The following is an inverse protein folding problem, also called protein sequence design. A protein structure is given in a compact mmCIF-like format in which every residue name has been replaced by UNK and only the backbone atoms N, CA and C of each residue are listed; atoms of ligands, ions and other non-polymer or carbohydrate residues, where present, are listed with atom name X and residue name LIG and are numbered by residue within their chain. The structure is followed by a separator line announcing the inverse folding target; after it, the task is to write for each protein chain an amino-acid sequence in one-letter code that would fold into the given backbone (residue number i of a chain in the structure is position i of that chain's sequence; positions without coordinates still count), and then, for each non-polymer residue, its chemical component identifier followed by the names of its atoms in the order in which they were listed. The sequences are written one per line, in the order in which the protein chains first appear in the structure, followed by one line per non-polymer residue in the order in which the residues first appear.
data_IF_220998788987
#
_entry.id   IF_220998788987
#
_cell.length_a   1.000
_cell.length_b   1.000
_cell.length_c   1.000
_cell.angle_alpha   90.00
_cell.angle_beta   90.00
_cell.angle_gamma   90.00
#
_symmetry.space_group_name_H-M   'P 1'
#
loop_
_entity.id
_entity.type
_entity.pdbx_description
1 polymer ?
#
# COMPACT_ATOMS: atom_id res chain seq x y z
N UNK A 1 -8.32 -41.85 5.63
CA UNK A 1 -7.70 -42.94 4.96
C UNK A 1 -8.78 -43.18 4.21
N UNK A 2 -9.52 -43.05 2.26
CA UNK A 2 -10.76 -42.53 1.94
C UNK A 2 -11.05 -41.24 2.27
N UNK A 3 -10.41 -40.22 1.09
CA UNK A 3 -10.25 -40.67 -0.39
C UNK A 3 -8.99 -39.10 -0.69
N UNK A 4 -8.14 -39.83 -1.03
CA UNK A 4 -7.53 -39.66 -2.05
C UNK A 4 -8.00 -39.49 -3.81
N UNK A 5 -8.40 -38.83 -4.25
CA UNK A 5 -8.71 -39.02 -5.29
C UNK A 5 -9.67 -37.31 -5.91
N UNK A 6 -9.71 -37.18 -7.53
CA UNK A 6 -10.37 -35.49 -7.85
C UNK A 6 -9.16 -34.14 -6.85
N UNK A 7 -8.12 -33.48 -7.67
CA UNK A 7 -7.88 -32.76 -9.06
C UNK A 7 -8.34 -31.98 -9.66
N UNK A 8 -8.52 -30.82 -10.06
CA UNK A 8 -8.08 -30.47 -11.10
C UNK A 8 -8.29 -29.32 -11.08
N UNK A 9 -6.96 -28.62 -11.30
CA UNK A 9 -6.96 -27.23 -11.79
C UNK A 9 -7.40 -25.78 -11.29
N UNK A 10 -6.59 -25.14 -10.75
CA UNK A 10 -5.26 -24.44 -11.78
C UNK A 10 -4.61 -23.77 -10.71
N UNK A 11 -3.25 -24.50 -10.89
CA UNK A 11 -2.10 -23.45 -10.86
C UNK A 11 -2.22 -21.72 -11.35
N UNK A 12 -1.79 -21.02 -11.03
CA UNK A 12 -1.17 -19.99 -11.28
C UNK A 12 -0.46 -19.16 -10.86
N UNK A 13 1.04 -18.75 -10.41
CA UNK A 13 1.76 -17.83 -10.03
C UNK A 13 1.02 -17.24 -8.65
N UNK A 14 2.31 -17.33 -7.70
CA UNK A 14 2.57 -16.34 -6.64
C UNK A 14 4.41 -16.15 -7.21
N UNK A 15 4.15 -15.95 -8.39
CA UNK A 15 5.22 -15.09 -9.15
C UNK A 15 4.90 -13.75 -8.99
N UNK A 16 5.49 -12.53 -8.34
CA UNK A 16 5.12 -11.42 -8.51
C UNK A 16 5.63 -10.32 -7.02
N UNK A 17 6.78 -10.56 -6.72
CA UNK A 17 7.55 -9.55 -6.05
C UNK A 17 7.36 -8.41 -7.41
N UNK A 18 6.86 -7.85 -7.84
CA UNK A 18 6.97 -6.25 -8.55
C UNK A 18 6.04 -5.77 -7.93
N UNK A 19 6.72 -5.08 -7.04
CA UNK A 19 6.53 -3.49 -6.51
C UNK A 19 5.88 -2.56 -7.55
N UNK A 20 4.93 -2.46 -8.49
CA UNK A 20 5.02 -1.34 -9.39
C UNK A 20 3.29 -1.87 -9.84
N UNK A 21 2.66 -1.88 -8.96
CA UNK A 21 1.27 -1.73 -9.88
C UNK A 21 -0.23 -1.80 -8.96
N UNK A 22 0.01 -0.90 -7.68
CA UNK A 22 -1.08 -0.97 -6.69
C UNK A 22 -2.21 -0.20 -7.62
N UNK A 23 -2.25 0.74 -8.19
CA UNK A 23 -2.78 2.02 -8.53
C UNK A 23 -3.94 0.85 -9.36
N UNK A 24 -3.13 -0.09 -10.79
CA UNK A 24 -3.75 -0.83 -11.99
C UNK A 24 -4.38 -1.82 -10.77
N UNK A 25 -4.27 -2.46 -10.03
CA UNK A 25 -4.61 -3.46 -9.54
C UNK A 25 -6.02 -3.00 -8.70
N UNK A 26 -5.63 -2.02 -7.52
CA UNK A 26 -7.03 -1.59 -7.26
C UNK A 26 -8.21 -1.50 -8.05
N UNK A 27 -7.46 -0.78 -9.31
CA UNK A 27 -8.83 -0.13 -10.49
C UNK A 27 -9.60 -1.14 -11.12
N UNK A 28 -8.38 -2.02 -11.27
CA UNK A 28 -9.10 -3.57 -12.18
C UNK A 28 -9.95 -4.52 -10.88
N UNK A 29 -9.78 -4.08 -9.88
CA UNK A 29 -10.58 -4.88 -8.33
C UNK A 29 -12.23 -4.28 -8.04
N UNK A 30 -11.92 -2.54 -8.59
CA UNK A 30 -13.28 -1.69 -8.79
C UNK A 30 -14.28 -2.22 -9.96
N UNK A 31 -13.09 -2.38 -10.93
CA UNK A 31 -13.63 -2.73 -12.01
C UNK A 31 -14.89 -3.85 -12.02
N UNK A 32 -13.76 -4.50 -11.48
CA UNK A 32 -14.44 -6.79 -11.62
C UNK A 32 -15.76 -6.02 -10.80
N UNK A 33 -15.80 -5.55 -9.63
CA UNK A 33 -16.98 -5.05 -8.61
C UNK A 33 -17.64 -4.11 -9.47
N UNK A 34 -17.69 -3.95 -10.90
CA UNK A 34 -19.06 -3.11 -11.33
C UNK A 34 -18.93 -1.49 -10.72
N UNK A 35 -17.84 -0.75 -9.52
CA UNK A 35 -18.30 0.07 -9.30
C UNK A 35 -17.98 1.31 -10.18
N UNK A 36 -19.15 2.33 -10.09
CA UNK A 36 -18.85 3.24 -11.09
C UNK A 36 -18.78 5.01 -10.24
N UNK A 37 -18.30 5.63 -10.87
CA UNK A 37 -18.27 7.29 -10.31
C UNK A 37 -17.51 7.32 -8.59
N UNK A 38 -18.65 8.24 -8.00
CA UNK A 38 -17.57 8.05 -6.39
C UNK A 38 -17.38 6.91 -5.67
N UNK A 39 -18.25 5.93 -6.05
CA UNK A 39 -17.79 4.40 -5.31
C UNK A 39 -16.82 3.98 -5.82
N UNK A 40 -16.07 3.62 -7.11
CA UNK A 40 -15.10 3.52 -7.75
C UNK A 40 -13.98 4.17 -6.57
N UNK A 41 -13.98 5.11 -6.69
CA UNK A 41 -12.63 6.19 -6.31
C UNK A 41 -12.98 6.10 -4.43
N UNK A 42 -13.63 5.80 -4.19
CA UNK A 42 -13.55 5.40 -2.77
C UNK A 42 -13.07 4.11 -2.45
N UNK A 43 -13.33 2.94 -3.20
CA UNK A 43 -12.87 1.85 -3.08
C UNK A 43 -11.47 1.51 -3.72
N UNK A 44 -11.13 2.43 -4.92
CA UNK A 44 -9.57 2.60 -5.48
C UNK A 44 -9.13 3.22 -4.02
N UNK A 45 -8.98 4.25 -3.36
CA UNK A 45 -8.35 4.38 -2.88
C UNK A 45 -8.33 3.80 -0.98
N UNK A 46 -9.67 3.04 -0.73
CA UNK A 46 -9.39 2.54 0.27
C UNK A 46 -8.53 1.09 0.34
N UNK A 47 -8.60 0.72 -0.94
CA UNK A 47 -7.50 -0.45 -1.63
C UNK A 47 -6.29 0.01 -1.21
N UNK A 48 -5.74 1.24 -2.02
CA UNK A 48 -3.99 1.66 -1.69
C UNK A 48 -4.37 1.68 -0.61
N UNK A 49 -4.96 2.32 0.41
CA UNK A 49 -4.65 2.70 1.74
C UNK A 49 -4.39 1.18 2.77
N UNK A 50 -4.99 0.14 2.19
CA UNK A 50 -5.16 -1.16 2.70
C UNK A 50 -4.16 -1.99 2.36
N UNK A 51 -3.32 -1.94 1.16
CA UNK A 51 -2.16 -2.20 0.20
C UNK A 51 -1.11 -1.72 0.93
N UNK A 52 -1.07 -1.17 2.42
CA UNK A 52 -0.07 -0.07 2.87
C UNK A 52 0.55 0.76 1.69
N UNK A 53 0.66 0.99 0.72
CA UNK A 53 0.12 1.86 -0.67
C UNK A 53 -0.13 3.40 -0.45
N UNK A 54 -1.20 3.33 1.43
CA UNK A 54 -0.78 5.04 1.25
C UNK A 54 0.33 5.49 0.97
N UNK A 55 0.24 6.71 0.29
CA UNK A 55 1.39 6.96 0.11
C UNK A 55 2.08 7.75 1.35
N UNK A 56 2.73 6.96 1.92
CA UNK A 56 3.96 7.47 2.91
C UNK A 56 4.93 8.44 1.44
N UNK A 57 4.69 9.86 1.72
CA UNK A 57 5.42 10.23 0.18
C UNK A 57 6.65 9.50 0.73
N UNK A 58 7.49 9.61 -0.33
CA UNK A 58 8.74 9.13 -0.19
C UNK A 58 9.82 9.69 0.73
N UNK A 59 9.24 11.31 0.79
CA UNK A 59 10.03 12.10 1.77
C UNK A 59 9.27 11.67 3.41
N UNK A 60 7.81 10.96 3.70
CA UNK A 60 7.63 10.34 4.88
C UNK A 60 8.80 8.71 5.57
N UNK A 61 9.20 8.71 4.67
CA UNK A 61 9.49 7.25 5.18
C UNK A 61 10.91 7.78 5.37
N UNK A 62 11.69 8.53 4.50
CA UNK A 62 13.00 9.25 4.57
C UNK A 62 13.25 9.92 5.63
N UNK A 63 12.41 10.82 6.49
CA UNK A 63 12.23 11.62 7.65
C UNK A 63 11.70 10.50 8.66
N UNK A 64 10.79 9.43 8.37
CA UNK A 64 11.14 8.71 9.50
C UNK A 64 12.30 7.81 9.85
N UNK A 65 13.24 7.25 9.03
CA UNK A 65 14.28 7.01 9.75
C UNK A 65 15.41 7.89 9.49
N UNK A 66 15.30 8.81 9.06
CA UNK A 66 16.34 10.16 9.87
C UNK A 66 15.66 10.27 11.27
N UNK A 67 14.54 10.18 11.47
CA UNK A 67 14.27 10.54 12.94
C UNK A 67 14.53 9.33 14.08
N UNK A 68 14.81 8.02 13.92
CA UNK A 68 14.99 6.66 14.01
C UNK A 68 16.69 7.03 14.14
N UNK A 69 16.94 7.27 13.42
CA UNK A 69 18.60 7.80 13.45
C UNK A 69 18.93 8.42 14.40
N UNK A 70 18.21 9.43 14.64
CA UNK A 70 18.37 10.61 15.60
C UNK A 70 17.95 10.03 17.26
N UNK A 71 17.27 9.14 17.04
CA UNK A 71 16.59 8.20 18.53
C UNK A 71 15.46 9.07 19.24
N UNK A 72 14.74 10.01 17.95
CA UNK A 72 13.64 10.60 18.11
C UNK A 72 12.65 9.87 18.44
N UNK A 73 11.86 10.26 19.58
CA UNK A 73 10.94 9.13 20.18
C UNK A 73 9.68 9.92 20.51
N UNK A 74 7.62 10.02 20.17
CA UNK A 74 7.05 10.26 20.58
C UNK A 74 6.54 11.83 20.35
N UNK A 75 6.48 12.91 20.50
CA UNK A 75 6.52 14.07 20.23
C UNK A 75 7.79 14.69 19.73
N UNK A 76 8.67 14.64 19.45
CA UNK A 76 9.89 15.03 19.11
C UNK A 76 10.09 14.49 17.78
N UNK A 77 9.51 13.10 17.86
CA UNK A 77 9.73 12.06 16.57
C UNK A 77 8.85 12.69 15.43
N UNK A 78 7.34 12.92 16.08
CA UNK A 78 6.51 13.46 14.91
C UNK A 78 6.92 14.60 14.86
N UNK A 79 7.22 16.13 15.43
CA UNK A 79 7.34 17.48 15.01
C UNK A 79 8.81 17.24 13.94
N UNK A 80 10.05 16.03 14.43
CA UNK A 80 10.87 16.59 13.28
C UNK A 80 10.14 15.81 11.76
N UNK A 81 9.51 14.68 11.89
CA UNK A 81 8.95 14.01 10.43
C UNK A 81 7.62 15.47 10.05
N UNK A 82 7.27 15.77 10.64
CA UNK A 82 6.33 16.92 9.89
C UNK A 82 7.32 17.98 9.71
N UNK A 83 8.07 18.69 10.24
CA UNK A 83 9.65 19.39 9.65
C UNK A 83 9.89 18.99 8.01
N UNK A 84 10.71 17.74 8.57
CA UNK A 84 11.42 16.92 7.45
C UNK A 84 10.13 16.74 5.98
N UNK A 85 9.08 16.36 6.32
CA UNK A 85 8.44 16.67 5.11
C UNK A 85 7.90 17.33 4.82
N UNK A 86 7.34 18.94 5.39
CA UNK A 86 7.39 19.95 4.48
C UNK A 86 8.99 20.73 3.85
N UNK A 87 10.09 20.20 4.37
CA UNK A 87 10.94 21.16 4.11
C UNK A 87 11.27 20.09 2.47
N UNK A 88 11.08 18.44 2.79
CA UNK A 88 10.90 17.81 1.30
C UNK A 88 10.09 18.05 0.38
N UNK A 89 9.35 18.73 0.57
CA UNK A 89 8.43 19.25 -0.71
C UNK A 89 8.25 20.71 -1.09
N UNK A 90 9.24 21.69 -0.97
CA UNK A 90 9.63 22.75 -1.11
C UNK A 90 10.77 22.28 -1.85
#
# INVERSE_FOLDING_TARGET
MKTIITIAALALASLGQVAYAADATCAEKAAEKKLAGAAKNSFVKKCEKDSGAAAVPPAQAACDMKAAEKKLAGAAKNSFVKKCVADAAK
#
